data_IF_397105640559
#
_entry.id   IF_397105640559
#
_cell.length_a   1.000
_cell.length_b   1.000
_cell.length_c   1.000
_cell.angle_alpha   90.00
_cell.angle_beta   90.00
_cell.angle_gamma   90.00
#
_symmetry.space_group_name_H-M   'P 1'
#
loop_
_entity.id
_entity.type
_entity.pdbx_description
1 polymer ?
#
# COMPACT_ATOMS: atom_id res chain seq x y z
N UNK A 1 19.88 3.24 1.95
CA UNK A 1 18.89 2.11 2.08
C UNK A 1 18.06 2.95 3.29
N UNK A 2 16.78 3.90 2.61
CA UNK A 2 16.11 5.21 3.17
C UNK A 2 14.66 4.83 3.01
N UNK A 3 13.43 4.80 3.65
CA UNK A 3 12.18 3.83 3.90
C UNK A 3 11.62 5.02 2.69
N UNK A 4 10.59 4.86 1.76
CA UNK A 4 9.37 5.02 1.80
C UNK A 4 8.61 6.44 1.87
N UNK A 5 7.83 7.20 1.82
CA UNK A 5 7.39 8.20 2.24
C UNK A 5 5.79 7.72 1.55
N UNK A 6 5.32 7.04 2.52
CA UNK A 6 3.42 7.59 2.39
C UNK A 6 2.92 8.82 2.16
N UNK A 7 2.35 9.03 1.09
CA UNK A 7 1.51 10.54 0.56
C UNK A 7 0.25 9.49 0.68
N UNK A 8 -0.54 10.16 2.08
CA UNK A 8 -2.04 10.49 2.30
C UNK A 8 -2.26 12.02 1.82
N UNK A 9 -3.24 11.74 0.74
CA UNK A 9 -3.69 13.20 0.39
C UNK A 9 -5.30 12.98 0.70
N UNK A 10 -5.99 14.07 1.49
CA UNK A 10 -6.60 14.00 1.58
C UNK A 10 -8.08 14.14 0.49
N UNK A 11 -8.76 13.37 0.26
CA UNK A 11 -9.95 13.86 -0.79
C UNK A 11 -10.91 14.72 -0.35
N UNK A 12 -10.84 15.86 -0.72
CA UNK A 12 -11.78 16.94 -0.86
C UNK A 12 -13.35 16.64 -0.73
N UNK A 13 -14.31 16.04 -0.09
CA UNK A 13 -15.45 16.24 -0.05
C UNK A 13 -15.66 15.95 1.31
N UNK A 14 -16.38 16.98 2.27
CA UNK A 14 -16.62 16.79 3.45
C UNK A 14 -15.43 17.30 4.56
N UNK A 15 -15.49 18.50 5.74
CA UNK A 15 -14.16 18.81 6.41
C UNK A 15 -14.15 18.40 7.66
N UNK A 16 -13.34 17.11 7.38
CA UNK A 16 -12.25 16.38 8.56
C UNK A 16 -10.89 16.14 8.46
N UNK A 17 -10.20 17.80 8.47
CA UNK A 17 -8.76 17.52 8.89
C UNK A 17 -7.97 16.47 9.64
N UNK A 18 -7.78 15.29 9.43
CA UNK A 18 -6.66 13.73 9.87
C UNK A 18 -6.02 13.74 8.86
N UNK A 19 -5.06 13.97 8.72
CA UNK A 19 -3.40 13.29 8.32
C UNK A 19 -2.62 13.07 9.34
N UNK A 20 -3.00 11.38 8.91
CA UNK A 20 -2.65 10.30 9.91
C UNK A 20 -1.17 9.98 9.25
N UNK A 21 -0.04 10.36 9.63
CA UNK A 21 1.20 9.89 9.25
C UNK A 21 1.34 8.18 9.93
N UNK A 22 0.84 7.02 9.39
CA UNK A 22 1.55 5.83 10.23
C UNK A 22 3.16 5.49 9.83
N UNK A 23 3.71 5.96 10.86
CA UNK A 23 5.17 5.32 10.98
C UNK A 23 5.04 4.04 11.26
N UNK A 24 5.24 3.08 10.50
CA UNK A 24 6.11 1.52 10.68
C UNK A 24 7.15 1.80 11.44
N UNK A 25 7.52 2.10 12.72
CA UNK A 25 8.75 1.87 13.25
C UNK A 25 8.91 -0.08 13.48
N UNK A 26 10.18 -0.48 12.68
CA UNK A 26 10.33 -1.61 12.80
C UNK A 26 11.15 -1.93 14.32
N UNK A 27 9.69 -2.68 15.21
CA UNK A 27 10.51 -3.11 16.89
C UNK A 27 10.59 -4.47 16.36
N UNK A 28 11.67 -4.86 16.22
CA UNK A 28 12.50 -6.30 17.27
C UNK A 28 11.63 -7.11 17.64
N UNK A 29 11.02 -8.15 17.23
CA UNK A 29 10.49 -9.73 17.73
C UNK A 29 10.82 -9.96 18.89
N UNK A 30 9.48 -10.46 19.11
CA UNK A 30 9.54 -11.72 20.33
C UNK A 30 10.52 -12.95 19.60
N UNK A 31 11.06 -13.19 20.40
CA UNK A 31 12.27 -14.69 20.61
C UNK A 31 11.22 -15.13 21.53
N UNK A 32 10.22 -15.89 20.97
CA UNK A 32 9.71 -17.27 21.61
C UNK A 32 10.10 -18.62 21.59
N UNK A 33 10.90 -19.05 22.52
CA UNK A 33 11.10 -20.20 22.20
C UNK A 33 10.82 -21.16 22.55
N UNK A 34 10.28 -22.52 21.96
CA UNK A 34 9.68 -23.94 22.56
C UNK A 34 10.18 -24.59 21.52
N UNK A 35 11.38 -25.09 21.20
CA UNK A 35 11.56 -26.91 21.36
C UNK A 35 10.25 -27.62 20.66
N UNK A 36 11.39 -28.07 19.45
CA UNK A 36 11.09 -29.92 19.44
C UNK A 36 9.76 -30.74 18.57
N UNK A 37 10.17 -30.87 17.19
CA UNK A 37 9.46 -32.61 17.14
C UNK A 37 8.08 -32.32 16.24
N UNK A 38 8.22 -33.28 14.73
CA UNK A 38 7.42 -33.80 14.42
C UNK A 38 6.21 -33.62 13.47
N UNK A 39 6.28 -33.88 12.13
CA UNK A 39 5.07 -33.74 11.04
C UNK A 39 4.30 -32.46 10.49
N UNK A 40 4.92 -30.97 10.49
CA UNK A 40 3.95 -30.49 10.02
C UNK A 40 3.17 -30.26 8.57
N UNK A 41 2.03 -30.40 8.86
CA UNK A 41 0.98 -29.62 7.70
C UNK A 41 1.22 -28.23 7.29
N UNK A 42 1.17 -28.07 5.62
CA UNK A 42 1.30 -26.85 5.42
C UNK A 42 -0.08 -25.90 6.13
N UNK A 43 0.63 -24.92 6.71
CA UNK A 43 -0.37 -24.11 7.62
C UNK A 43 -0.86 -23.46 5.68
N UNK A 44 -2.16 -23.27 6.41
CA UNK A 44 -2.41 -22.26 4.78
C UNK A 44 -1.98 -21.03 4.78
N UNK A 45 -1.67 -20.14 3.52
CA UNK A 45 -0.79 -18.86 3.57
C UNK A 45 -1.69 -18.17 4.82
N UNK A 46 -3.22 -18.33 4.67
CA UNK A 46 -3.96 -16.96 5.26
C UNK A 46 -3.94 -17.56 6.71
N UNK A 47 -3.51 -18.67 7.39
CA UNK A 47 -2.62 -18.82 8.99
C UNK A 47 -1.95 -17.94 9.32
N UNK A 48 -0.85 -17.70 8.41
CA UNK A 48 0.04 -17.22 8.73
C UNK A 48 0.09 -15.13 8.54
N UNK A 49 -0.68 -15.06 7.77
CA UNK A 49 -0.70 -13.65 7.50
C UNK A 49 -2.09 -13.04 8.43
N UNK A 50 -2.84 -14.03 9.33
CA UNK A 50 -4.13 -13.53 10.22
C UNK A 50 -3.45 -12.11 11.44
N UNK A 51 -2.24 -12.53 11.93
CA UNK A 51 -1.59 -11.46 12.91
C UNK A 51 -1.63 -10.25 12.32
N UNK A 52 -0.87 -9.92 10.76
CA UNK A 52 -0.80 -8.79 9.92
C UNK A 52 -2.15 -8.17 9.78
N UNK A 53 -2.78 -9.12 9.31
CA UNK A 53 -4.51 -8.57 9.25
C UNK A 53 -5.06 -7.85 10.41
N UNK A 54 -5.11 -8.73 11.94
CA UNK A 54 -5.61 -7.71 12.93
C UNK A 54 -4.86 -6.78 13.40
N UNK A 55 -3.33 -6.79 13.01
CA UNK A 55 -2.35 -5.58 13.51
C UNK A 55 -2.92 -4.34 12.84
N UNK A 56 -3.03 -4.49 11.34
CA UNK A 56 -3.37 -3.37 10.64
C UNK A 56 -5.05 -3.17 10.75
N UNK A 57 -5.68 -3.96 10.74
CA UNK A 57 -7.00 -3.54 11.13
C UNK A 57 -7.00 -2.50 12.43
N UNK A 58 -6.64 -3.24 13.63
CA UNK A 58 -6.58 -2.46 14.85
C UNK A 58 -6.01 -0.77 14.53
N UNK A 59 -4.80 -0.76 13.59
CA UNK A 59 -4.18 0.85 13.26
C UNK A 59 -4.88 1.45 12.52
N UNK A 60 -5.96 1.33 11.30
CA UNK A 60 -6.84 1.82 10.40
C UNK A 60 -8.16 2.12 11.33
N UNK A 61 -8.63 1.44 12.48
CA UNK A 61 -9.37 1.81 12.87
C UNK A 61 -9.05 2.85 14.06
N UNK A 62 -7.36 2.51 15.22
CA UNK A 62 -7.21 3.86 16.18
C UNK A 62 -6.96 5.44 14.64
N UNK A 63 -6.86 5.04 13.55
CA UNK A 63 -7.09 6.31 12.82
C UNK A 63 -8.17 6.80 12.43
N UNK A 64 -9.38 5.95 12.74
CA UNK A 64 -10.82 6.73 12.52
C UNK A 64 -11.22 6.04 10.75
N UNK A 65 -10.28 5.21 10.13
CA UNK A 65 -10.52 4.58 8.80
C UNK A 65 -11.14 3.39 9.15
N UNK A 66 -12.23 3.29 8.25
CA UNK A 66 -12.96 1.67 8.47
C UNK A 66 -13.03 1.12 6.64
N UNK A 67 -13.67 0.04 6.83
CA UNK A 67 -13.34 -0.68 5.23
C UNK A 67 -13.77 -0.20 4.07
N UNK A 68 -15.36 0.66 4.63
CA UNK A 68 -16.14 1.44 4.13
C UNK A 68 -15.84 2.48 3.31
N UNK A 69 -14.44 3.40 4.05
CA UNK A 69 -13.86 4.64 3.52
C UNK A 69 -13.02 3.87 2.13
N UNK A 70 -13.20 5.11 1.15
CA UNK A 70 -12.34 4.84 -0.05
C UNK A 70 -10.82 5.38 0.58
N UNK A 71 -9.63 4.40 0.32
CA UNK A 71 -8.00 4.59 0.43
C UNK A 71 -7.54 4.67 -0.71
N UNK A 72 -6.52 5.63 -0.69
CA UNK A 72 -5.29 5.61 -1.86
C UNK A 72 -4.29 5.23 -0.71
N UNK A 73 -3.57 4.44 -1.40
CA UNK A 73 -1.97 3.71 -1.16
C UNK A 73 -0.97 4.04 -1.64
N UNK A 74 0.28 4.58 -1.08
CA UNK A 74 1.22 5.49 -2.70
C UNK A 74 2.03 4.10 -2.38
N UNK A 75 2.38 3.73 -3.22
CA UNK A 75 3.42 2.44 -3.84
C UNK A 75 4.44 2.67 -4.39
N UNK A 76 5.81 2.39 -4.02
CA UNK A 76 7.06 2.68 -4.71
C UNK A 76 7.19 1.48 -5.17
N UNK A 77 6.79 0.44 -5.47
CA UNK A 77 7.56 -1.28 -5.95
C UNK A 77 8.33 -1.75 -4.60
N UNK A 78 8.36 -1.26 -3.48
CA UNK A 78 9.90 -1.45 -2.48
C UNK A 78 8.68 -3.12 -2.05
N UNK A 79 9.29 -3.34 -1.14
CA UNK A 79 8.18 -5.14 -0.17
C UNK A 79 7.43 -3.96 0.86
N UNK A 80 7.88 -3.25 0.84
CA UNK A 80 6.77 -2.54 2.65
C UNK A 80 5.46 -1.88 1.64
N UNK A 81 5.54 -1.47 0.57
CA UNK A 81 4.70 -0.57 0.02
C UNK A 81 3.84 -1.70 -0.45
N UNK A 82 4.37 -2.80 -1.38
CA UNK A 82 3.27 -4.23 -1.65
C UNK A 82 2.57 -4.70 -0.71
N UNK A 83 3.10 -5.13 0.56
CA UNK A 83 2.75 -5.80 1.59
C UNK A 83 1.55 -4.69 2.13
N UNK A 84 1.74 -3.48 2.16
CA UNK A 84 0.86 -2.61 2.51
C UNK A 84 -0.29 -2.57 1.41
N UNK A 85 -0.19 -2.97 0.58
CA UNK A 85 -1.51 -2.74 -0.71
C UNK A 85 -2.04 -4.22 -0.22
N UNK A 86 -1.22 -5.49 -0.06
CA UNK A 86 -2.27 -6.88 0.37
C UNK A 86 -3.06 -6.56 1.44
N UNK A 87 -2.40 -5.88 2.43
CA UNK A 87 -3.10 -5.57 4.01
C UNK A 87 -3.95 -5.21 3.36
N UNK A 88 -4.32 -3.99 2.56
CA UNK A 88 -5.57 -3.06 2.27
C UNK A 88 -6.38 -3.44 1.81
N UNK A 89 -6.17 -4.49 0.87
CA UNK A 89 -6.66 -5.30 0.02
C UNK A 89 -7.43 -6.19 0.47
N UNK A 90 -6.83 -6.96 1.81
CA UNK A 90 -7.70 -7.91 2.67
C UNK A 90 -8.67 -7.16 3.79
N UNK A 91 -8.04 -5.95 4.17
CA UNK A 91 -8.69 -5.53 5.23
C UNK A 91 -10.12 -4.76 4.39
N UNK A 92 -10.58 -4.47 2.92
CA UNK A 92 -11.69 -3.96 2.53
C UNK A 92 -12.37 -5.23 2.39
N UNK A 93 -11.90 -6.05 2.09
CA UNK A 93 -12.66 -7.76 1.59
C UNK A 93 -13.31 -8.07 2.78
N UNK A 94 -12.75 -7.70 4.09
CA UNK A 94 -13.26 -8.79 4.81
C UNK A 94 -14.61 -7.42 5.81
N UNK A 95 -14.56 -6.17 5.24
CA UNK A 95 -15.13 -5.36 6.17
C UNK A 95 -16.86 -5.06 5.32
N UNK A 96 -16.48 -5.90 3.69
CA UNK A 96 -17.23 -5.95 2.77
C UNK A 96 -18.84 -7.29 2.93
N UNK A 97 -17.99 -7.78 3.81
CA UNK A 97 -19.04 -8.99 4.48
C UNK A 97 -18.82 -10.16 3.28
N UNK A 98 -17.80 -10.02 2.49
CA UNK A 98 -16.71 -10.47 1.43
C UNK A 98 -16.11 -11.27 2.38
N UNK A 99 -17.15 -12.50 2.93
CA UNK A 99 -15.95 -13.95 3.61
C UNK A 99 -15.37 -14.61 2.64
N UNK A 100 -13.95 -14.79 2.85
CA UNK A 100 -13.16 -15.41 1.81
C UNK A 100 -14.16 -16.62 1.43
N UNK A 101 -14.70 -16.62 0.01
CA UNK A 101 -15.11 -18.24 -0.29
C UNK A 101 -13.47 -18.42 -1.29
N UNK A 102 -13.85 -19.51 -0.92
CA UNK A 102 -12.67 -20.56 -0.65
C UNK A 102 -11.56 -19.92 -1.81
N UNK A 103 -10.63 -19.69 -1.83
CA UNK A 103 -9.05 -19.12 -3.18
C UNK A 103 -8.91 -20.85 -3.49
N UNK A 104 -10.32 -21.36 -4.09
CA UNK A 104 -9.90 -22.39 -5.07
C UNK A 104 -9.14 -21.71 -6.59
N UNK A 105 -8.29 -21.57 -6.60
CA UNK A 105 -7.88 -22.18 -8.00
C UNK A 105 -8.32 -21.56 -9.09
N UNK A 106 -9.09 -19.84 -8.65
CA UNK A 106 -9.99 -19.21 -9.63
C UNK A 106 -9.47 -17.64 -9.30
N UNK A 107 -9.13 -17.30 -10.78
CA UNK A 107 -8.60 -15.74 -9.93
C UNK A 107 -9.10 -14.60 -9.60
N UNK A 108 -8.12 -14.04 -9.36
CA UNK A 108 -8.69 -12.37 -8.58
C UNK A 108 -9.33 -11.80 -9.51
N UNK A 109 -10.69 -12.32 -9.99
CA UNK A 109 -10.89 -11.71 -11.09
C UNK A 109 -11.33 -10.28 -11.36
N UNK A 110 -11.46 -9.14 -9.89
CA UNK A 110 -11.92 -8.40 -9.66
C UNK A 110 -10.82 -7.35 -9.23
N UNK A 111 -11.42 -6.01 -9.01
CA UNK A 111 -10.66 -5.28 -8.36
C UNK A 111 -11.07 -4.93 -6.98
N UNK A 112 -10.55 -4.62 -5.57
CA UNK A 112 -11.22 -4.06 -4.45
C UNK A 112 -11.60 -2.92 -4.48
N UNK A 113 -13.10 -3.00 -3.95
CA UNK A 113 -13.61 -1.64 -4.07
C UNK A 113 -13.47 -0.71 -3.03
N UNK A 114 -13.36 0.24 -3.41
CA UNK A 114 -12.70 2.08 -2.96
C UNK A 114 -11.28 1.66 -2.41
N UNK A 115 -10.24 0.97 -2.95
CA UNK A 115 -9.22 1.15 -3.17
C UNK A 115 -8.58 1.59 -4.45
N UNK A 116 -7.55 2.50 -4.50
CA UNK A 116 -6.36 3.05 -5.22
C UNK A 116 -4.94 2.71 -5.03
N UNK A 117 -4.26 1.86 -5.49
CA UNK A 117 -2.49 2.37 -5.69
C UNK A 117 -2.06 3.23 -6.39
N UNK A 118 -1.39 4.10 -6.29
CA UNK A 118 -0.94 5.57 -6.76
C UNK A 118 0.60 4.90 -6.80
N UNK A 119 1.15 5.11 -8.14
CA UNK A 119 2.66 4.60 -7.96
C UNK A 119 3.30 6.29 -8.30
N UNK A 120 3.86 6.89 -7.58
CA UNK A 120 4.73 8.32 -8.38
C UNK A 120 5.94 7.84 -9.32
N UNK A 121 5.52 8.33 -10.27
CA UNK A 121 6.58 7.92 -10.84
C UNK A 121 7.63 9.92 -11.09
N UNK A 122 8.69 9.57 -10.78
CA UNK A 122 9.29 11.20 -10.26
C UNK A 122 10.42 11.79 -11.69
N UNK A 123 9.87 10.77 -12.70
CA UNK A 123 10.60 11.35 -13.98
C UNK A 123 12.75 11.58 -14.05
N UNK A 124 12.86 11.23 -12.98
CA UNK A 124 14.34 10.99 -12.59
C UNK A 124 15.31 10.68 -13.55
N UNK A 125 14.87 9.41 -13.65
CA UNK A 125 16.15 8.41 -14.95
C UNK A 125 15.06 8.09 -15.97
N UNK A 126 15.33 7.99 -17.37
CA UNK A 126 14.64 7.46 -18.31
C UNK A 126 14.01 6.29 -18.05
N UNK A 127 14.58 5.12 -17.14
CA UNK A 127 13.79 4.24 -16.78
C UNK A 127 12.57 4.27 -15.95
N UNK A 128 12.20 5.38 -15.31
CA UNK A 128 11.54 5.66 -14.27
C UNK A 128 10.25 5.50 -14.67
N UNK A 129 9.44 5.51 -16.25
CA UNK A 129 8.43 5.39 -16.28
C UNK A 129 8.14 3.53 -16.26
N UNK A 130 9.37 2.76 -17.26
CA UNK A 130 9.07 1.76 -17.12
C UNK A 130 8.76 0.66 -15.95
N UNK A 131 9.73 1.19 -14.75
CA UNK A 131 9.77 0.91 -13.22
C UNK A 131 8.10 1.41 -12.57
N UNK A 132 7.77 2.00 -12.93
CA UNK A 132 6.04 3.02 -12.43
C UNK A 132 5.34 2.12 -13.01
N UNK A 133 5.53 1.83 -14.19
CA UNK A 133 4.84 0.25 -14.95
C UNK A 133 4.59 -0.57 -14.39
N UNK A 134 5.97 -0.91 -14.73
CA UNK A 134 5.97 -2.62 -13.75
C UNK A 134 5.66 -2.89 -12.42
N UNK A 135 5.41 -1.40 -11.27
CA UNK A 135 5.01 -1.55 -10.19
C UNK A 135 3.14 -1.60 -9.73
N UNK A 136 2.57 -0.69 -11.12
CA UNK A 136 1.24 -0.36 -11.35
C UNK A 136 1.07 -1.91 -11.68
N UNK A 137 1.80 -2.35 -12.81
CA UNK A 137 1.31 -3.95 -13.11
C UNK A 137 1.14 -5.59 -12.23
N UNK A 138 2.13 -5.19 -11.19
CA UNK A 138 2.46 -6.10 -10.22
C UNK A 138 1.29 -5.56 -8.73
N UNK A 139 0.68 -4.39 -8.67
CA UNK A 139 -0.48 -3.71 -7.89
C UNK A 139 -1.50 -4.33 -8.49
N UNK A 140 -2.18 -3.88 -10.04
CA UNK A 140 -3.27 -4.74 -10.71
C UNK A 140 -3.02 -6.07 -10.76
N UNK A 141 -1.91 -7.07 -10.32
CA UNK A 141 -1.87 -8.22 -10.54
C UNK A 141 -2.58 -8.90 -9.11
N UNK A 142 -2.25 -8.02 -8.18
CA UNK A 142 -3.19 -8.25 -6.66
C UNK A 142 -4.72 -8.02 -6.22
N UNK A 143 -4.89 -7.59 -7.55
CA UNK A 143 -6.60 -7.30 -7.57
C UNK A 143 -7.06 -5.49 -6.72
N UNK A 144 -5.86 -4.69 -7.00
CA UNK A 144 -6.04 -3.19 -6.61
C UNK A 144 -5.86 -2.59 -7.76
N UNK A 145 -7.04 -1.42 -8.09
CA UNK A 145 -6.77 -0.10 -9.06
C UNK A 145 -5.62 0.36 -8.97
N UNK A 146 -4.64 0.62 -9.69
CA UNK A 146 -3.85 1.31 -9.98
C UNK A 146 -2.96 2.23 -11.24
N UNK A 147 -2.77 3.84 -10.20
CA UNK A 147 -3.04 4.61 -11.34
C UNK A 147 -1.31 5.06 -11.22
N UNK A 148 -0.84 5.54 -12.36
CA UNK A 148 0.68 6.21 -11.89
C UNK A 148 0.85 8.12 -12.04
N UNK A 149 0.94 8.55 -10.97
CA UNK A 149 1.32 10.06 -10.88
C UNK A 149 2.45 10.87 -11.48
N UNK A 150 2.34 11.11 -12.48
CA UNK A 150 3.90 11.25 -13.01
C UNK A 150 3.87 12.90 -13.05
N UNK A 151 5.70 13.28 -12.10
CA UNK A 151 5.83 14.26 -11.78
C UNK A 151 6.72 15.20 -12.89
N UNK A 152 6.09 16.30 -13.35
CA UNK A 152 6.81 17.31 -13.84
C UNK A 152 7.66 18.33 -13.73
N UNK A 153 8.72 18.55 -14.40
CA UNK A 153 10.31 19.35 -13.48
C UNK A 153 10.04 20.76 -14.55
N UNK A 154 8.89 21.79 -14.27
CA UNK A 154 8.93 22.72 -15.56
C UNK A 154 10.21 23.87 -15.05
N UNK A 155 10.87 23.87 -13.94
CA UNK A 155 11.91 24.74 -13.22
C UNK A 155 13.10 23.64 -13.60
N UNK A 156 13.29 22.36 -14.37
CA UNK A 156 14.16 21.52 -14.24
C UNK A 156 14.34 20.61 -13.15
N UNK A 157 15.07 19.56 -13.28
CA UNK A 157 14.64 18.30 -12.35
C UNK A 157 15.85 18.86 -11.14
N UNK A 158 15.02 18.48 -9.96
CA UNK A 158 15.61 18.85 -8.23
C UNK A 158 17.06 18.28 -8.08
N UNK A 159 17.98 19.41 -7.73
CA UNK A 159 19.25 19.28 -7.29
C UNK A 159 19.64 17.61 -6.52
N UNK A 160 20.69 17.11 -6.70
CA UNK A 160 20.68 16.05 -6.24
C UNK A 160 21.16 16.05 -4.90
N UNK A 161 20.14 15.49 -4.15
CA UNK A 161 19.86 15.53 -2.62
C UNK A 161 19.00 16.42 -1.52
N UNK A 162 18.05 17.03 -2.69
CA UNK A 162 16.91 17.73 -2.80
C UNK A 162 15.52 16.97 -3.29
N UNK A 163 15.87 15.67 -3.96
CA UNK A 163 14.67 14.87 -4.32
C UNK A 163 13.57 14.75 -4.31
N UNK A 164 13.87 14.02 -2.82
CA UNK A 164 12.28 13.91 -1.82
C UNK A 164 11.28 15.09 -1.33
N UNK A 165 12.15 16.68 -1.37
CA UNK A 165 11.61 17.50 -0.86
C UNK A 165 10.46 17.91 -1.80
N UNK A 166 11.68 18.14 -2.91
CA UNK A 166 10.92 18.53 -4.33
C UNK A 166 9.96 17.33 -4.72
N UNK A 167 9.92 16.53 -4.51
CA UNK A 167 8.93 15.68 -4.92
C UNK A 167 7.53 15.65 -4.19
N UNK A 168 7.72 16.13 -2.99
CA UNK A 168 6.90 16.40 -1.76
C UNK A 168 6.12 18.04 -2.42
N UNK A 169 6.55 18.45 -2.80
CA UNK A 169 6.08 19.94 -3.34
C UNK A 169 5.61 19.30 -4.78
N UNK A 170 6.48 19.24 -5.71
CA UNK A 170 6.08 18.72 -6.69
C UNK A 170 4.26 17.83 -6.73
N UNK A 171 3.38 18.40 -6.48
CA UNK A 171 1.69 17.91 -6.23
C UNK A 171 1.49 18.04 -8.02
N UNK A 172 1.21 16.60 -8.37
CA UNK A 172 -0.08 16.95 -9.63
C UNK A 172 -1.12 17.11 -9.41
N UNK A 173 -1.34 18.54 -9.79
CA UNK A 173 -2.70 18.95 -10.33
C UNK A 173 -3.47 18.21 -10.63
N UNK A 174 -3.74 16.74 -10.52
CA UNK A 174 -4.65 15.82 -11.20
C UNK A 174 -5.33 14.97 -10.50
N UNK A 175 -5.35 15.12 -9.52
CA UNK A 175 -6.23 14.04 -8.38
C UNK A 175 -7.33 15.17 -7.99
N UNK A 176 -8.59 15.12 -8.53
CA UNK A 176 -9.52 15.25 -8.08
C UNK A 176 -10.83 14.08 -8.64
#
# INVERSE_FOLDING_TARGET
>A
MMPLLLLLLPVRSAPLRRLLLCRCSSSSSPAAAASASSSACPVPASSVLAPYHRAFARRMALAGVHPHHRVAVGVSGGPDSMALCVLAAAWKKAGEGREQEDEGEGGVSGFVDGLLGVVVDHGLRPESADEAQLVRDRVRGMGVVCEIATCEWPNGRPKLGHIQEAAREMRPNSLF
#
